data_IF_764154259749
#
_entry.id   IF_764154259749
#
_cell.length_a   1.000
_cell.length_b   1.000
_cell.length_c   1.000
_cell.angle_alpha   90.00
_cell.angle_beta   90.00
_cell.angle_gamma   90.00
#
_symmetry.space_group_name_H-M   'P 1'
#
loop_
_entity.id
_entity.type
_entity.pdbx_description
1 polymer ?
#
# COMPACT_ATOMS: atom_id res chain seq x y z
N UNK A 1 5.90 20.91 21.51
CA UNK A 1 6.12 20.82 20.00
C UNK A 1 5.90 19.21 19.78
N UNK A 2 4.24 18.93 19.49
CA UNK A 2 4.17 17.52 18.55
C UNK A 2 5.57 16.98 17.53
N UNK A 3 6.36 15.99 17.98
CA UNK A 3 7.23 15.58 16.90
C UNK A 3 6.21 15.30 15.41
N UNK A 4 7.26 16.38 14.84
CA UNK A 4 6.48 15.75 13.20
C UNK A 4 6.39 14.50 12.73
N UNK A 5 5.59 13.85 12.31
CA UNK A 5 4.66 12.38 12.12
C UNK A 5 4.32 12.39 10.47
N UNK A 6 4.74 11.90 9.17
CA UNK A 6 3.67 11.81 8.17
C UNK A 6 3.38 10.10 8.44
N UNK A 7 2.66 10.12 7.95
CA UNK A 7 1.24 9.57 7.81
C UNK A 7 0.69 8.94 6.20
N UNK A 8 0.86 8.12 5.64
CA UNK A 8 0.88 7.60 4.35
C UNK A 8 -0.15 6.52 4.12
N UNK A 9 -1.37 7.00 3.52
CA UNK A 9 -2.69 6.45 3.63
C UNK A 9 -2.44 5.22 1.88
N UNK A 10 -2.58 4.18 2.21
CA UNK A 10 -3.08 3.34 0.72
C UNK A 10 -4.32 3.46 0.99
N UNK A 11 -4.99 4.21 0.15
CA UNK A 11 -6.36 4.83 -0.35
C UNK A 11 -7.19 3.51 -0.89
N UNK A 12 -6.63 2.77 -1.72
CA UNK A 12 -7.38 1.87 -2.44
C UNK A 12 -7.40 0.49 -1.48
N UNK A 13 -6.39 0.15 -0.69
CA UNK A 13 -6.63 -0.80 0.58
C UNK A 13 -7.86 -0.30 1.26
N UNK A 14 -7.93 0.58 1.91
CA UNK A 14 -8.80 1.29 2.63
C UNK A 14 -10.16 1.76 2.39
N UNK A 15 -10.32 1.48 1.08
CA UNK A 15 -11.85 2.09 0.78
C UNK A 15 -12.33 0.80 0.08
N UNK A 16 -11.81 -0.23 -0.35
CA UNK A 16 -11.85 -1.50 -0.21
C UNK A 16 -12.10 -2.40 0.66
N UNK A 17 -11.54 -2.29 1.60
CA UNK A 17 -11.56 -2.49 2.90
C UNK A 17 -13.13 -2.29 3.46
N UNK A 18 -12.97 -0.60 3.79
CA UNK A 18 -14.50 -0.31 3.44
C UNK A 18 -15.70 -0.36 2.91
N UNK A 19 -15.68 -0.60 1.81
CA UNK A 19 -16.72 -1.19 1.13
C UNK A 19 -16.86 -3.16 1.42
N UNK A 20 -16.14 -3.91 1.48
CA UNK A 20 -16.19 -4.93 2.27
C UNK A 20 -16.78 -4.88 3.50
N UNK A 21 -16.95 -4.79 4.14
CA UNK A 21 -16.37 -4.29 5.63
C UNK A 21 -17.83 -3.43 6.60
N UNK A 22 -17.76 -2.62 5.50
CA UNK A 22 -19.36 -1.51 6.31
C UNK A 22 -20.59 -2.15 5.16
N UNK A 23 -21.45 -2.54 6.57
CA UNK A 23 -22.88 -2.73 5.54
C UNK A 23 -23.44 -1.28 5.26
N UNK A 24 -23.77 -1.63 3.62
CA UNK A 24 -24.44 -1.08 2.68
C UNK A 24 -25.62 -0.78 3.74
N UNK A 25 -26.27 0.80 3.96
CA UNK A 25 -27.44 1.04 4.21
C UNK A 25 -28.52 1.66 3.79
N UNK A 26 -28.66 1.46 2.28
CA UNK A 26 -29.61 2.15 1.22
C UNK A 26 -30.58 1.35 1.68
N UNK A 27 -31.84 2.29 1.89
CA UNK A 27 -33.74 1.63 1.83
C UNK A 27 -33.53 1.24 0.58
N UNK A 28 -33.47 2.03 -0.75
CA UNK A 28 -33.79 1.94 -2.08
C UNK A 28 -32.45 1.92 -3.05
N UNK A 29 -32.50 0.60 -3.49
CA UNK A 29 -31.99 0.18 -4.35
C UNK A 29 -30.79 1.46 -5.39
N UNK A 30 -31.88 2.66 -5.08
CA UNK A 30 -31.66 3.82 -6.54
C UNK A 30 -31.01 4.58 -5.81
N UNK A 31 -30.91 4.34 -4.33
CA UNK A 31 -30.38 5.68 -3.49
C UNK A 31 -28.31 5.25 -3.96
N UNK A 32 -27.65 6.11 -4.28
CA UNK A 32 -26.11 6.08 -3.79
C UNK A 32 -25.92 5.65 -3.22
N UNK A 33 -24.87 4.13 -2.97
CA UNK A 33 -24.42 3.70 -2.35
C UNK A 33 -22.72 4.21 -1.50
N UNK A 34 -22.97 4.30 -0.38
CA UNK A 34 -22.53 5.09 0.45
C UNK A 34 -21.49 4.53 1.36
N UNK A 35 -21.37 3.42 1.31
CA UNK A 35 -20.42 2.56 2.61
C UNK A 35 -18.98 2.32 2.58
N UNK A 36 -18.57 2.31 1.10
CA UNK A 36 -17.18 2.79 0.94
C UNK A 36 -17.02 4.54 1.61
N UNK A 37 -17.36 5.20 1.25
CA UNK A 37 -16.82 6.61 1.57
C UNK A 37 -17.05 7.04 3.49
N UNK A 38 -18.03 6.02 4.09
CA UNK A 38 -18.52 6.14 5.46
C UNK A 38 -17.33 5.32 5.83
N UNK A 39 -16.91 4.56 5.45
CA UNK A 39 -16.02 3.63 6.30
C UNK A 39 -14.49 4.14 5.88
N UNK A 40 -14.24 5.03 4.82
CA UNK A 40 -12.76 5.48 4.80
C UNK A 40 -12.96 6.74 5.63
N UNK A 41 -13.63 7.58 5.43
CA UNK A 41 -13.86 8.76 6.47
C UNK A 41 -13.67 8.68 7.94
N UNK A 42 -14.41 7.02 8.20
CA UNK A 42 -14.51 6.80 9.37
C UNK A 42 -13.13 5.89 10.13
N UNK A 43 -12.37 5.55 9.44
CA UNK A 43 -10.95 5.25 9.33
C UNK A 43 -10.18 6.32 9.48
N UNK A 44 -9.85 7.58 8.51
CA UNK A 44 -9.21 8.29 8.46
C UNK A 44 -9.39 8.95 9.55
N UNK A 45 -10.76 9.25 10.07
CA UNK A 45 -10.89 10.32 11.74
C UNK A 45 -10.25 9.03 12.90
N UNK A 46 -10.25 8.00 12.64
CA UNK A 46 -9.76 7.01 13.62
C UNK A 46 -8.33 6.86 13.65
N UNK A 47 -7.56 6.52 12.48
CA UNK A 47 -5.86 6.99 12.38
C UNK A 47 -5.41 8.32 12.72
N UNK A 48 -6.08 9.10 12.78
CA UNK A 48 -5.43 10.62 13.22
C UNK A 48 -5.65 10.74 14.23
N UNK A 49 -6.87 10.52 15.07
CA UNK A 49 -7.27 10.59 16.30
C UNK A 49 -6.39 9.86 17.33
N UNK A 50 -5.46 8.22 16.60
CA UNK A 50 -4.97 7.52 17.49
C UNK A 50 -3.35 7.77 17.06
N UNK A 51 -3.08 8.26 16.17
CA UNK A 51 -1.48 8.13 15.93
C UNK A 51 -0.74 10.00 16.09
N UNK A 52 -2.22 10.69 15.79
CA UNK A 52 -2.16 12.12 15.80
C UNK A 52 -1.03 12.59 15.35
N UNK A 53 -1.11 12.24 13.29
CA UNK A 53 -0.33 12.64 12.25
C UNK A 53 0.27 14.56 12.37
N UNK A 54 1.56 14.96 12.23
CA UNK A 54 1.19 16.55 11.81
C UNK A 54 1.02 16.51 10.11
N UNK A 55 1.40 15.33 9.32
CA UNK A 55 1.31 15.34 8.21
C UNK A 55 0.41 14.16 7.04
N UNK A 56 -0.14 14.32 6.04
CA UNK A 56 -1.11 13.64 5.78
C UNK A 56 -1.34 12.84 4.73
N UNK A 57 -0.92 11.92 3.99
CA UNK A 57 -1.24 12.27 2.63
C UNK A 57 -2.06 10.61 2.18
N UNK A 58 -3.20 10.91 1.43
CA UNK A 58 -4.01 9.62 1.05
C UNK A 58 -2.63 9.66 -0.48
N UNK A 59 -2.40 8.07 -0.72
CA UNK A 59 -1.82 7.58 -1.48
C UNK A 59 -2.65 7.36 -2.52
N UNK A 60 -2.67 7.10 -4.20
CA UNK A 60 -3.34 7.14 -4.82
C UNK A 60 -3.09 6.23 -5.90
N UNK A 61 -3.94 5.48 -6.62
CA UNK A 61 -3.79 4.55 -8.37
C UNK A 61 -3.80 5.30 -8.98
N UNK A 62 -3.06 6.07 -9.83
CA UNK A 62 -3.13 7.14 -11.28
C UNK A 62 -3.37 5.94 -12.23
N UNK A 63 -2.33 4.63 -11.93
CA UNK A 63 -2.91 3.32 -12.81
C UNK A 63 -2.35 2.15 -11.80
N UNK A 64 -2.95 0.97 -11.33
CA UNK A 64 -3.23 -0.14 -10.53
C UNK A 64 -2.53 -1.08 -11.51
N UNK A 65 -1.87 -0.91 -12.97
CA UNK A 65 -1.25 -2.16 -13.48
C UNK A 65 -0.53 -1.42 -14.26
N UNK A 66 0.94 -0.57 -13.83
CA UNK A 66 2.03 -0.24 -14.62
C UNK A 66 2.27 -0.44 -15.43
N UNK A 67 2.65 -0.14 -16.31
CA UNK A 67 3.13 -0.71 -18.03
C UNK A 67 4.49 -1.43 -17.74
N UNK A 68 5.36 -0.58 -17.02
CA UNK A 68 6.41 -1.18 -16.90
C UNK A 68 6.40 -2.39 -16.29
N UNK A 69 5.51 -2.75 -15.31
CA UNK A 69 5.51 -3.84 -14.44
C UNK A 69 5.04 -5.36 -15.38
N UNK A 70 3.99 -4.60 -16.34
CA UNK A 70 3.23 -5.87 -17.41
C UNK A 70 4.58 -6.29 -18.05
N UNK A 71 5.34 -4.99 -19.22
CA UNK A 71 6.44 -5.41 -19.96
C UNK A 71 7.67 -6.34 -19.24
N UNK A 72 7.79 -6.13 -18.00
CA UNK A 72 8.90 -7.07 -17.02
C UNK A 72 7.70 -8.47 -17.06
N UNK A 73 6.89 -8.75 -16.40
CA UNK A 73 6.18 -9.64 -15.90
C UNK A 73 4.35 -9.32 -16.39
N UNK A 74 4.14 -10.37 -17.63
CA UNK A 74 2.78 -10.40 -18.24
C UNK A 74 1.90 -10.44 -17.44
N UNK A 75 1.92 -11.61 -16.53
CA UNK A 75 0.75 -12.55 -15.40
C UNK A 75 0.51 -11.04 -14.48
N UNK A 76 1.48 -9.92 -14.50
CA UNK A 76 0.99 -9.41 -13.02
C UNK A 76 -0.05 -8.53 -12.92
N UNK A 77 -1.38 -8.69 -12.15
CA UNK A 77 -2.39 -8.51 -11.83
C UNK A 77 -2.94 -8.72 -12.72
N UNK A 78 -3.07 -9.44 -13.82
CA UNK A 78 -3.60 -9.92 -15.32
C UNK A 78 -5.51 -10.56 -14.97
N UNK A 79 -5.45 -11.18 -13.92
CA UNK A 79 -6.39 -12.16 -13.09
C UNK A 79 -6.88 -10.93 -12.84
N UNK A 80 -6.91 -9.49 -12.90
CA UNK A 80 -8.14 -8.47 -12.24
C UNK A 80 -8.37 -7.63 -12.91
N UNK A 81 -8.40 -8.13 -14.38
CA UNK A 81 -8.86 -7.49 -15.42
C UNK A 81 -10.11 -7.46 -15.70
N UNK A 82 -11.09 -6.54 -15.94
CA UNK A 82 -12.46 -6.67 -16.13
C UNK A 82 -12.33 -7.69 -17.44
N UNK A 83 -13.83 -8.27 -17.88
CA UNK A 83 -13.77 -9.45 -18.79
C UNK A 83 -13.65 -8.28 -20.20
N UNK A 84 -13.37 -9.14 -21.10
CA UNK A 84 -12.47 -8.12 -22.13
C UNK A 84 -12.03 -6.63 -21.91
N UNK A 85 -11.26 -6.36 -21.41
CA UNK A 85 -10.56 -4.87 -20.89
C UNK A 85 -9.23 -5.86 -20.91
N UNK A 86 -8.33 -4.86 -21.52
CA UNK A 86 -6.91 -4.88 -21.69
C UNK A 86 -6.14 -4.23 -20.27
N UNK A 87 -7.09 -3.07 -20.09
CA UNK A 87 -6.83 -1.97 -18.91
C UNK A 87 -7.57 -1.46 -17.87
N UNK A 88 -8.93 -2.06 -17.65
CA UNK A 88 -9.91 -1.94 -16.88
C UNK A 88 -9.95 -2.76 -15.88
N UNK A 89 -9.42 -2.57 -14.29
CA UNK A 89 -9.81 -3.24 -13.15
C UNK A 89 -11.12 -3.76 -13.16
N UNK A 90 -11.38 -4.91 -12.92
CA UNK A 90 -12.57 -5.35 -12.16
C UNK A 90 -12.97 -4.72 -10.92
N UNK A 91 -13.72 -3.64 -11.01
CA UNK A 91 -14.27 -3.21 -9.74
C UNK A 91 -15.73 -3.62 -9.60
N UNK A 92 -16.29 -3.82 -8.09
CA UNK A 92 -17.14 -3.60 -7.57
C UNK A 92 -18.57 -2.72 -8.52
N UNK A 93 -19.56 -3.01 -8.61
CA UNK A 93 -20.49 -1.74 -9.70
C UNK A 93 -21.09 -0.99 -8.52
N UNK A 94 -21.18 -1.05 -7.30
CA UNK A 94 -21.20 -0.35 -6.36
C UNK A 94 -20.18 0.64 -5.48
N UNK A 95 -18.67 -0.02 -6.06
CA UNK A 95 -17.86 0.64 -5.40
C UNK A 95 -17.18 1.77 -6.56
N UNK A 96 -17.88 1.76 -7.57
CA UNK A 96 -16.69 2.69 -9.07
C UNK A 96 -17.35 4.31 -8.45
N UNK A 97 -18.69 4.19 -8.05
CA UNK A 97 -19.35 5.52 -7.46
C UNK A 97 -19.04 6.36 -6.80
N UNK A 98 -18.63 5.33 -5.42
CA UNK A 98 -17.95 5.69 -4.77
C UNK A 98 -16.71 6.51 -4.57
N UNK A 99 -15.89 6.10 -5.58
CA UNK A 99 -14.63 6.11 -5.23
C UNK A 99 -14.22 7.92 -5.58
N UNK A 100 -15.09 8.57 -7.00
CA UNK A 100 -15.22 10.07 -7.14
C UNK A 100 -15.52 10.80 -5.73
N UNK A 101 -16.40 10.09 -4.82
CA UNK A 101 -17.18 10.99 -3.56
C UNK A 101 -16.06 11.38 -2.94
N UNK A 102 -14.86 9.81 -2.66
CA UNK A 102 -14.13 9.48 -1.44
C UNK A 102 -13.16 10.77 -1.53
N UNK A 103 -12.55 10.89 -3.39
CA UNK A 103 -11.79 11.72 -3.45
C UNK A 103 -12.23 13.13 -3.75
N UNK A 104 -13.11 13.46 -3.82
CA UNK A 104 -13.71 14.89 -3.63
C UNK A 104 -14.06 15.29 -2.19
N UNK A 105 -14.48 14.54 -1.10
CA UNK A 105 -14.20 14.46 0.41
C UNK A 105 -12.77 15.03 0.97
N UNK A 106 -11.56 14.23 0.22
CA UNK A 106 -10.71 15.15 0.21
C UNK A 106 -10.10 15.57 0.45
N UNK A 107 -10.42 16.68 -0.93
CA UNK A 107 -10.24 17.88 -1.62
C UNK A 107 -10.85 18.71 -0.70
N UNK A 108 -12.41 18.28 -0.60
CA UNK A 108 -13.00 19.51 0.56
C UNK A 108 -12.48 20.26 1.64
N UNK A 109 -11.81 18.55 2.49
CA UNK A 109 -11.51 18.88 3.70
C UNK A 109 -10.23 19.30 3.81
N UNK A 110 -9.02 19.47 2.45
CA UNK A 110 -7.90 19.77 2.34
C UNK A 110 -6.85 18.59 2.88
N UNK A 111 -7.32 17.52 2.76
CA UNK A 111 -6.39 16.34 3.00
C UNK A 111 -5.79 16.50 1.14
N UNK A 112 -4.22 16.13 1.47
CA UNK A 112 -3.50 15.98 0.45
C UNK A 112 -3.73 14.71 -0.20
N UNK A 113 -4.13 14.92 -1.23
CA UNK A 113 -4.29 12.99 -2.60
C UNK A 113 -3.07 13.15 -3.36
N UNK A 114 -1.98 12.56 -3.56
CA UNK A 114 -1.18 12.25 -4.73
C UNK A 114 -1.24 10.86 -5.17
N UNK A 115 -1.05 10.78 -6.47
CA UNK A 115 -0.84 10.02 -7.31
C UNK A 115 0.15 10.29 -8.66
N UNK A 116 0.50 9.40 -8.91
CA UNK A 116 1.74 9.34 -10.27
C UNK A 116 1.10 8.71 -11.53
N UNK A 117 0.98 9.23 -12.65
CA UNK A 117 0.78 8.78 -13.83
C UNK A 117 1.52 7.62 -14.44
N UNK A 118 1.12 6.24 -14.42
CA UNK A 118 2.30 5.13 -14.58
C UNK A 118 2.39 4.34 -13.28
N UNK A 119 2.04 4.83 -12.29
CA UNK A 119 2.33 4.35 -10.62
C UNK A 119 1.21 4.51 -10.02
N UNK A 120 1.52 3.03 -9.39
CA UNK A 120 0.01 2.46 -8.11
C UNK A 120 0.56 3.47 -6.81
N UNK A 121 -0.44 3.30 -6.09
CA UNK A 121 -0.38 4.19 -4.69
C UNK A 121 0.83 3.43 -3.81
N UNK A 122 1.38 2.05 -4.13
CA UNK A 122 2.46 1.64 -3.40
C UNK A 122 3.78 2.41 -3.97
N UNK A 123 3.90 2.79 -5.37
CA UNK A 123 5.07 3.47 -5.34
C UNK A 123 5.35 5.05 -5.08
N UNK A 124 3.70 5.78 -4.69
CA UNK A 124 3.32 6.79 -4.47
C UNK A 124 4.41 6.88 -3.04
N UNK A 125 3.85 6.05 -2.35
CA UNK A 125 4.27 5.86 -0.49
C UNK A 125 5.92 5.70 -0.89
N UNK A 126 6.20 4.43 -1.46
CA UNK A 126 7.48 4.25 -1.57
C UNK A 126 8.29 5.49 -1.66
N UNK A 127 7.95 6.39 -2.67
CA UNK A 127 8.87 7.81 -2.88
C UNK A 127 8.39 8.67 -2.03
N UNK A 128 7.66 8.71 -0.92
CA UNK A 128 7.32 9.61 -0.38
C UNK A 128 7.93 9.43 1.26
N UNK A 129 8.23 8.25 1.42
CA UNK A 129 9.25 7.26 2.45
C UNK A 129 10.18 7.71 2.07
N UNK A 130 10.68 7.38 0.79
CA UNK A 130 11.99 7.61 0.46
C UNK A 130 12.57 9.45 0.42
N UNK A 131 11.99 10.19 0.15
CA UNK A 131 11.99 11.63 0.28
C UNK A 131 12.11 12.05 2.26
N UNK A 132 10.90 11.82 2.93
CA UNK A 132 11.26 11.74 4.16
C UNK A 132 11.87 10.82 4.98
N UNK A 133 12.69 9.81 4.54
CA UNK A 133 13.56 9.01 5.41
C UNK A 133 14.65 9.75 6.22
N UNK A 134 14.49 9.55 7.49
CA UNK A 134 15.49 10.27 8.66
C UNK A 134 15.01 11.94 8.43
N UNK A 135 13.76 12.66 8.06
CA UNK A 135 13.89 13.92 7.87
C UNK A 135 12.79 13.70 9.12
N UNK A 136 11.79 12.76 9.15
CA UNK A 136 10.60 12.41 10.20
C UNK A 136 10.06 10.95 10.30
N UNK A 137 9.64 10.48 11.59
CA UNK A 137 8.75 9.05 11.49
C UNK A 137 7.88 9.14 10.39
N UNK A 138 7.69 7.89 9.34
CA UNK A 138 6.81 7.64 8.63
C UNK A 138 6.28 6.28 8.94
N UNK A 139 4.43 6.66 9.14
CA UNK A 139 3.67 5.75 9.53
C UNK A 139 2.85 5.28 8.30
N UNK A 140 3.08 3.69 7.52
CA UNK A 140 2.63 3.58 6.35
C UNK A 140 1.27 3.05 7.05
N UNK A 141 -0.26 3.34 5.78
CA UNK A 141 -1.26 2.41 6.68
C UNK A 141 -1.93 1.45 5.16
N UNK A 142 -1.79 0.20 5.41
CA UNK A 142 -1.98 -0.42 4.15
C UNK A 142 -2.39 -1.97 4.66
N UNK A 143 -3.60 -2.73 3.88
CA UNK A 143 -3.56 -3.95 4.25
C UNK A 143 -3.00 -4.94 3.36
N UNK A 144 -1.87 -4.31 2.51
CA UNK A 144 -1.30 -5.04 2.00
C UNK A 144 0.53 -4.82 2.58
N UNK A 145 0.45 -6.84 2.70
CA UNK A 145 2.05 -6.81 2.74
C UNK A 145 3.07 -6.52 2.09
N UNK A 146 2.89 -6.52 1.00
CA UNK A 146 4.11 -6.19 -0.02
C UNK A 146 4.98 -4.61 0.57
N UNK A 147 4.51 -3.57 0.88
CA UNK A 147 4.71 -2.66 1.73
C UNK A 147 5.50 -2.36 2.76
N UNK A 148 5.78 -3.95 3.15
CA UNK A 148 6.75 -3.93 4.25
C UNK A 148 8.15 -4.02 4.29
N UNK A 149 8.25 -4.30 2.78
CA UNK A 149 9.64 -3.55 2.20
C UNK A 149 9.92 -2.40 2.72
N UNK A 150 9.50 -1.34 3.01
CA UNK A 150 9.54 -0.10 3.40
C UNK A 150 9.72 -0.16 5.12
N UNK A 151 10.08 -1.13 5.42
CA UNK A 151 10.29 -1.49 6.99
C UNK A 151 11.67 -0.77 7.72
N UNK A 152 12.07 0.10 8.25
CA UNK A 152 13.13 0.76 8.53
C UNK A 152 13.32 1.16 10.08
N UNK A 153 13.77 0.71 10.54
CA UNK A 153 13.34 1.15 12.46
C UNK A 153 14.56 2.01 12.31
N UNK A 154 15.92 2.36 11.71
CA UNK A 154 16.66 3.44 12.12
C UNK A 154 16.18 4.46 11.51
N UNK A 155 15.52 4.74 10.64
CA UNK A 155 14.81 5.76 9.89
C UNK A 155 13.37 6.44 10.48
N UNK A 156 12.59 5.15 11.44
CA UNK A 156 11.34 5.21 11.67
C UNK A 156 10.57 5.41 11.27
N UNK A 157 10.60 4.19 10.32
CA UNK A 157 9.61 3.81 9.19
C UNK A 157 8.44 2.35 9.50
N UNK A 158 7.75 2.48 9.84
CA UNK A 158 7.28 1.58 10.22
C UNK A 158 5.67 1.21 9.41
N UNK A 159 5.00 0.13 8.80
CA UNK A 159 3.86 -0.31 8.76
C UNK A 159 2.79 -0.41 10.10
N UNK A 160 1.86 0.25 9.71
CA UNK A 160 0.38 0.06 10.70
C UNK A 160 -0.85 -0.86 9.22
N UNK A 161 -0.41 -2.31 10.05
CA UNK A 161 -0.78 -3.25 8.79
C UNK A 161 -2.31 -3.49 9.15
N UNK A 162 -3.36 -3.25 8.66
CA UNK A 162 -4.65 -3.21 8.58
C UNK A 162 -5.55 -4.82 8.42
N UNK A 163 -5.08 -5.83 8.20
CA UNK A 163 -5.18 -6.74 7.56
C UNK A 163 -6.34 -7.82 8.39
N UNK A 164 -5.49 -7.72 10.04
CA UNK A 164 -6.39 -8.19 10.82
C UNK A 164 -7.34 -7.38 11.47
N UNK A 165 -6.89 -6.53 12.45
CA UNK A 165 -7.41 -5.92 13.51
C UNK A 165 -7.93 -4.37 12.69
N UNK A 166 -7.89 -4.06 11.59
CA UNK A 166 -8.45 -2.94 10.49
C UNK A 166 -7.12 -1.76 11.10
N UNK A 167 -8.29 -0.33 11.45
CA UNK A 167 -7.11 0.13 11.89
C UNK A 167 -7.69 1.01 13.23
N UNK A 168 -8.41 0.18 13.45
CA UNK A 168 -8.23 0.48 15.37
C UNK A 168 -7.30 -0.24 16.00
N UNK A 169 -7.08 -1.36 15.65
CA UNK A 169 -6.09 -2.02 16.09
C UNK A 169 -4.90 -2.90 15.41
N UNK A 170 -4.31 -1.76 14.50
CA UNK A 170 -3.27 -2.43 13.12
C UNK A 170 -2.23 -3.34 14.17
N UNK A 171 -1.79 -4.15 13.06
CA UNK A 171 -0.39 -4.60 13.56
C UNK A 171 0.67 -4.10 13.04
N UNK A 172 1.66 -3.48 14.17
CA UNK A 172 2.54 -2.51 14.04
C UNK A 172 3.52 -3.57 13.34
N UNK A 173 4.19 -3.30 12.43
CA UNK A 173 5.18 -3.83 11.38
C UNK A 173 6.62 -3.05 11.77
N UNK A 174 7.18 -3.73 12.35
CA UNK A 174 8.64 -3.39 12.48
C UNK A 174 10.01 -4.27 11.99
N UNK A 175 11.10 -3.99 12.47
CA UNK A 175 11.80 -5.09 11.73
C UNK A 175 11.80 -6.16 12.95
N UNK A 176 11.59 -6.39 14.27
CA UNK A 176 11.52 -7.43 15.39
C UNK A 176 10.27 -8.11 14.19
N UNK A 177 9.30 -7.15 14.17
CA UNK A 177 7.84 -8.01 13.72
C UNK A 177 8.45 -8.93 12.58
N UNK A 178 9.20 -8.58 11.57
CA UNK A 178 9.70 -9.06 10.25
C UNK A 178 10.41 -10.18 10.81
N UNK A 179 11.15 -9.91 12.01
CA UNK A 179 12.60 -11.00 11.96
C UNK A 179 11.57 -11.97 12.73
N UNK A 180 10.73 -12.01 13.42
CA UNK A 180 9.62 -13.03 14.09
C UNK A 180 8.87 -13.70 13.10
N UNK A 181 8.42 -12.90 12.58
CA UNK A 181 6.79 -13.97 11.44
C UNK A 181 7.85 -13.79 10.41
N UNK A 182 8.45 -13.72 9.85
CA UNK A 182 9.10 -13.84 8.42
C UNK A 182 10.82 -14.30 8.72
N UNK A 183 11.21 -14.05 9.40
CA UNK A 183 12.77 -14.77 9.42
C UNK A 183 13.55 -13.80 8.69
N UNK A 184 13.37 -12.51 8.22
CA UNK A 184 13.99 -11.66 7.69
C UNK A 184 14.78 -10.48 8.54
N UNK A 185 15.50 -10.01 8.77
CA UNK A 185 16.20 -9.15 9.21
C UNK A 185 15.99 -7.65 8.76
N UNK A 186 15.28 -7.26 7.86
CA UNK A 186 14.84 -5.24 7.07
C UNK A 186 13.56 -5.85 6.33
N UNK A 187 13.47 -4.90 6.19
CA UNK A 187 12.79 -4.58 4.72
C UNK A 187 12.78 -4.92 3.36
N UNK A 188 14.46 -4.27 3.30
CA UNK A 188 14.53 -5.12 1.80
C UNK A 188 14.93 -6.50 1.67
N UNK A 189 15.17 -7.03 2.92
CA UNK A 189 15.58 -8.46 3.16
C UNK A 189 14.30 -8.97 2.54
N UNK A 190 13.04 -8.45 2.95
CA UNK A 190 11.38 -9.04 2.91
C UNK A 190 11.21 -8.62 1.27
N UNK A 191 11.44 -7.32 0.31
CA UNK A 191 11.29 -8.01 -0.47
C UNK A 191 12.72 -9.06 -1.25
N UNK A 192 13.06 -9.30 -0.76
CA UNK A 192 14.21 -10.28 -1.68
C UNK A 192 13.67 -11.66 -1.56
N UNK A 193 13.01 -11.67 -0.68
CA UNK A 193 12.30 -12.61 -0.13
C UNK A 193 10.62 -12.80 -0.98
N UNK A 194 10.25 -12.10 -0.69
CA UNK A 194 9.10 -11.91 -1.91
C UNK A 194 8.99 -12.01 -3.33
N UNK A 195 10.25 -11.48 -3.06
CA UNK A 195 10.84 -12.20 -5.24
C UNK A 195 11.07 -13.54 -5.04
N UNK A 196 12.07 -13.93 -4.51
CA UNK A 196 11.65 -15.95 -4.49
C UNK A 196 10.81 -16.42 -4.17
N UNK A 197 9.67 -15.79 -3.28
CA UNK A 197 8.43 -16.87 -2.84
C UNK A 197 7.35 -16.53 -4.15
N UNK A 198 7.19 -15.26 -4.99
CA UNK A 198 6.13 -15.06 -5.54
C UNK A 198 5.03 -14.40 -4.96
N UNK A 199 4.01 -13.75 -5.74
CA UNK A 199 2.70 -13.77 -4.89
C UNK A 199 1.95 -14.07 -5.84
N UNK A 200 0.75 -15.19 -5.78
CA UNK A 200 -0.27 -15.41 -6.74
C UNK A 200 -1.20 -13.93 -6.73
N UNK A 201 -1.54 -13.97 -5.49
CA UNK A 201 -2.14 -12.06 -5.76
C UNK A 201 -2.01 -11.06 -6.78
N UNK A 202 -0.57 -11.15 -6.89
CA UNK A 202 -0.46 -10.55 -7.74
C UNK A 202 -0.12 -11.13 -9.20
N UNK A 203 0.03 -12.43 -9.10
CA UNK A 203 0.24 -13.01 -10.45
C UNK A 203 1.58 -13.14 -10.76
N UNK A 204 2.67 -13.44 -9.54
CA UNK A 204 3.74 -13.33 -9.77
C UNK A 204 4.21 -14.94 -9.31
N UNK A 205 4.68 -15.42 -10.15
CA UNK A 205 5.36 -16.84 -10.26
C UNK A 205 6.28 -17.60 -9.10
N UNK A 206 7.13 -16.20 -8.66
CA UNK A 206 8.14 -16.68 -7.69
C UNK A 206 9.12 -17.82 -8.11
N UNK A 207 10.05 -18.13 -7.50
CA UNK A 207 10.95 -19.59 -7.92
C UNK A 207 10.02 -20.69 -7.66
N UNK A 208 9.76 -21.48 -8.85
CA UNK A 208 9.00 -23.07 -8.65
C UNK A 208 9.72 -23.43 -7.71
N UNK A 209 8.93 -24.27 -6.29
CA UNK A 209 9.38 -24.75 -5.10
C UNK A 209 10.56 -24.35 -4.31
N UNK A 210 10.30 -23.02 -4.36
CA UNK A 210 10.94 -22.15 -3.14
C UNK A 210 9.81 -21.06 -2.48
N UNK A 211 8.99 -21.61 -1.33
CA UNK A 211 8.03 -20.89 -0.58
C UNK A 211 8.66 -20.12 0.46
N UNK A 212 7.60 -19.39 1.12
CA UNK A 212 8.16 -18.28 2.47
C UNK A 212 9.64 -18.69 3.19
N UNK A 213 9.15 -20.14 3.86
CA UNK A 213 10.54 -20.68 4.88
C UNK A 213 12.06 -20.57 4.16
N UNK A 214 11.65 -21.22 2.57
CA UNK A 214 13.15 -21.34 2.04
C UNK A 214 13.58 -20.18 1.66
N UNK A 215 12.72 -19.13 1.38
CA UNK A 215 13.20 -17.98 0.67
C UNK A 215 13.68 -17.07 1.63
N UNK A 216 13.23 -17.04 3.30
CA UNK A 216 13.25 -16.68 3.92
C UNK A 216 14.87 -16.86 4.25
N UNK A 217 15.27 -18.28 4.91
CA UNK A 217 16.49 -18.74 4.44
C UNK A 217 17.55 -18.46 4.06
N UNK A 218 16.95 -18.69 2.57
CA UNK A 218 18.02 -18.19 1.59
C UNK A 218 18.83 -16.79 1.86
N UNK A 219 17.67 -15.72 1.96
CA UNK A 219 18.24 -14.41 2.18
C UNK A 219 18.68 -13.95 3.78
N UNK A 220 18.27 -14.78 4.69
CA UNK A 220 19.32 -14.50 5.90
C UNK A 220 20.32 -15.44 5.41
N UNK A 221 20.70 -16.34 4.89
CA UNK A 221 22.44 -16.89 4.69
C UNK A 221 23.06 -15.78 3.77
N UNK A 222 22.38 -15.75 2.63
CA UNK A 222 23.16 -14.70 2.02
C UNK A 222 22.70 -13.22 2.01
N UNK A 223 22.24 -12.91 2.99
CA UNK A 223 22.38 -11.27 3.31
C UNK A 223 21.47 -10.59 2.13
N UNK A 224 21.30 -10.89 0.55
CA UNK A 224 20.35 -10.47 -0.19
C UNK A 224 20.38 -10.97 -1.12
N UNK A 225 19.23 -11.13 -2.14
CA UNK A 225 19.16 -11.56 -3.82
C UNK A 225 20.38 -11.34 -4.63
N UNK A 226 20.71 -10.71 -4.26
CA UNK A 226 21.87 -10.11 -4.95
C UNK A 226 23.23 -11.15 -4.85
N UNK A 227 23.66 -10.92 -3.39
CA UNK A 227 24.51 -11.75 -3.50
C UNK A 227 24.42 -13.47 -3.75
N UNK A 228 22.67 -13.92 -3.30
CA UNK A 228 22.39 -14.98 -3.51
C UNK A 228 22.89 -15.55 -4.89
N UNK A 229 22.55 -15.07 -5.31
CA UNK A 229 22.65 -14.67 -6.72
C UNK A 229 24.19 -15.37 -7.61
N UNK A 230 24.76 -14.35 -7.19
CA UNK A 230 26.12 -14.50 -7.21
C UNK A 230 26.80 -15.57 -7.08
N UNK A 231 26.39 -16.04 -5.19
CA UNK A 231 26.78 -17.26 -5.10
C UNK A 231 26.13 -18.47 -6.12
N UNK A 232 24.87 -18.69 -6.91
CA UNK A 232 24.41 -19.26 -7.69
C UNK A 232 25.32 -19.58 -9.17
N UNK A 233 26.07 -18.12 -9.45
CA UNK A 233 26.75 -18.21 -10.76
C UNK A 233 27.86 -18.89 -10.31
N UNK A 234 28.84 -18.24 -9.29
CA UNK A 234 29.60 -18.46 -8.98
C UNK A 234 30.19 -20.12 -8.55
N UNK A 235 28.39 -20.74 -8.39
CA UNK A 235 28.71 -22.43 -7.99
C UNK A 235 29.47 -22.30 -6.85
N UNK A 236 28.72 -21.44 -5.89
CA UNK A 236 28.77 -21.95 -4.03
C UNK A 236 28.76 -23.25 -3.85
N UNK A 237 29.32 -24.26 -3.26
CA UNK A 237 28.83 -25.75 -2.82
C UNK A 237 28.09 -25.66 -1.85
N UNK A 238 27.82 -24.49 -1.08
CA UNK A 238 26.78 -24.67 -0.06
C UNK A 238 25.23 -24.88 -1.23
N UNK A 239 24.93 -24.37 -2.09
CA UNK A 239 23.81 -24.23 -2.98
C UNK A 239 24.52 -25.36 -3.91
N UNK A 240 23.24 -26.48 -3.20
CA UNK A 240 23.40 -27.89 -4.09
C UNK A 240 21.99 -28.36 -4.65
N UNK A 241 22.03 -29.91 -5.12
CA UNK A 241 20.81 -30.49 -5.63
C UNK A 241 19.56 -29.93 -6.18
N UNK A 242 18.37 -29.95 -6.10
CA UNK A 242 17.03 -29.30 -6.55
C UNK A 242 17.40 -27.92 -6.03
N UNK A 243 17.93 -27.34 -4.96
CA UNK A 243 17.37 -26.03 -4.39
C UNK A 243 18.55 -25.04 -5.96
N UNK A 244 19.71 -25.55 -6.07
CA UNK A 244 20.60 -25.23 -7.05
C UNK A 244 19.83 -25.08 -8.69
N UNK A 245 19.16 -26.28 -8.99
CA UNK A 245 18.53 -26.35 -10.04
C UNK A 245 17.57 -25.44 -10.27
N UNK A 246 16.62 -25.62 -9.09
CA UNK A 246 15.47 -23.92 -8.97
C UNK A 246 15.66 -23.05 -9.51
N UNK A 247 17.34 -22.59 -8.61
CA UNK A 247 17.73 -21.21 -8.63
C UNK A 247 17.67 -20.63 -10.37
N UNK A 248 18.80 -21.55 -10.48
CA UNK A 248 19.25 -21.57 -11.79
C UNK A 248 18.29 -21.63 -13.13
N UNK A 249 17.14 -22.58 -13.02
CA UNK A 249 15.95 -22.50 -13.61
C UNK A 249 15.10 -20.72 -13.56
N UNK A 250 14.81 -20.93 -11.99
CA UNK A 250 14.06 -19.25 -12.08
C UNK A 250 15.18 -17.93 -12.56
N UNK A 251 16.66 -18.26 -13.07
CA UNK A 251 17.38 -16.89 -13.29
C UNK A 251 16.36 -16.06 -14.35
N UNK A 252 15.98 -16.54 -15.09
CA UNK A 252 15.30 -15.23 -16.15
C UNK A 252 14.10 -14.81 -15.06
N UNK A 253 13.46 -15.45 -14.35
CA UNK A 253 12.72 -14.48 -13.65
C UNK A 253 12.89 -13.74 -12.45
N UNK A 254 13.72 -13.80 -11.88
CA UNK A 254 14.86 -13.16 -10.84
C UNK A 254 15.48 -11.83 -11.37
N UNK A 255 15.80 -12.02 -12.95
CA UNK A 255 16.50 -10.68 -13.79
C UNK A 255 15.61 -9.42 -13.74
N UNK A 256 14.30 -10.18 -13.48
CA UNK A 256 13.17 -9.05 -13.82
C UNK A 256 12.27 -8.97 -12.58
N UNK A 257 12.05 -9.92 -11.54
CA UNK A 257 10.82 -9.78 -10.66
C UNK A 257 11.38 -8.71 -9.64
N UNK A 258 12.74 -8.10 -8.99
CA UNK A 258 13.36 -7.05 -8.47
C UNK A 258 12.09 -5.84 -9.22
N UNK A 259 11.90 -5.22 -10.18
CA UNK A 259 11.40 -4.16 -11.00
C UNK A 259 9.65 -3.81 -10.67
N UNK A 260 9.86 -5.07 -10.34
CA UNK A 260 7.75 -5.23 -10.55
C UNK A 260 7.97 -5.43 -9.04
N UNK A 261 8.37 -6.17 -7.48
CA UNK A 261 7.98 -6.62 -6.48
C UNK A 261 8.15 -5.14 -5.81
N UNK A 262 9.68 -4.23 -5.99
CA UNK A 262 10.06 -3.38 -4.78
C UNK A 262 9.22 -2.18 -5.43
N UNK A 263 8.79 -1.42 -5.00
CA UNK A 263 8.42 0.20 -4.76
C UNK A 263 9.13 0.96 -5.44
N UNK A 264 8.82 2.14 -6.42
CA UNK A 264 9.28 2.88 -6.62
C UNK A 264 10.21 3.77 -5.87
N UNK A 265 11.21 4.60 -5.47
CA UNK A 265 11.25 5.44 -4.70
C UNK A 265 11.69 6.59 -5.14
N UNK A 266 11.02 6.95 -6.26
CA UNK A 266 11.82 7.99 -7.45
C UNK A 266 10.59 8.55 -8.07
N UNK A 267 9.23 8.03 -8.07
CA UNK A 267 7.63 8.39 -8.64
C UNK A 267 8.14 9.65 -8.91
N UNK A 268 6.72 9.94 -10.17
CA UNK A 268 7.39 11.77 -10.61
C UNK A 268 6.46 11.93 -9.50
N UNK A 269 6.31 11.93 -8.38
CA UNK A 269 5.24 12.83 -7.33
C UNK A 269 5.34 13.99 -7.64
N UNK A 270 4.31 14.93 -7.46
CA UNK A 270 4.50 16.36 -6.89
C UNK A 270 5.14 16.80 -5.70
N UNK A 271 6.10 18.08 -5.34
CA UNK A 271 6.77 18.37 -4.25
C UNK A 271 5.26 19.46 -3.81
N UNK A 272 4.67 19.36 -2.49
CA UNK A 272 3.61 19.58 -2.30
C UNK A 272 3.37 19.75 -1.13
N UNK A 273 2.87 20.68 -0.02
CA UNK A 273 3.11 20.61 1.38
C UNK A 273 2.32 19.11 1.75
N UNK A 274 2.63 18.64 2.83
CA UNK A 274 1.80 17.72 3.66
C UNK A 274 0.91 17.80 4.62
N UNK A 275 1.22 18.80 5.00
CA UNK A 275 0.96 18.75 6.80
C UNK A 275 -0.13 19.11 6.65
N UNK A 276 -1.31 18.60 7.71
CA UNK A 276 -2.36 18.71 7.77
C UNK A 276 -3.26 20.04 7.53
N UNK A 277 -4.56 19.99 7.41
CA UNK A 277 -5.40 21.13 7.06
C UNK A 277 -5.76 21.76 8.91
N UNK A 278 -5.76 23.27 8.20
CA UNK A 278 -5.77 23.66 9.51
C UNK A 278 -7.26 24.91 9.13
N UNK A 279 -8.04 24.36 7.98
CA UNK A 279 -9.12 25.16 7.83
C UNK A 279 -9.72 24.55 6.64
N UNK A 280 -11.02 24.27 6.45
CA UNK A 280 -11.83 23.03 5.80
C UNK A 280 -11.68 24.42 4.40
N UNK A 281 -11.24 23.55 3.53
CA UNK A 281 -10.74 24.00 1.71
C UNK A 281 -11.96 24.28 0.65
N UNK A 282 -13.00 23.95 0.89
CA UNK A 282 -14.16 23.63 0.23
C UNK A 282 -14.92 22.97 0.87
N UNK A 283 -16.00 24.19 2.32
CA UNK A 283 -17.00 23.98 3.19
C UNK A 283 -18.56 23.82 2.10
N UNK A 284 -18.55 24.68 1.13
CA UNK A 284 -19.85 24.28 0.06
C UNK A 284 -20.02 23.05 -0.58
N UNK A 285 -18.32 22.52 -0.68
CA UNK A 285 -18.53 20.70 -1.84
C UNK A 285 -18.95 20.06 -0.38
N UNK A 286 -18.23 20.49 0.64
CA UNK A 286 -18.30 19.47 1.98
C UNK A 286 -19.76 19.25 2.25
N UNK A 287 -20.89 20.64 2.42
CA UNK A 287 -22.27 20.73 2.74
C UNK A 287 -22.93 19.69 1.61
N UNK A 288 -22.36 20.08 0.69
CA UNK A 288 -23.20 19.39 -0.92
C UNK A 288 -22.87 17.79 -0.41
N UNK A 289 -22.01 17.29 -0.40
CA UNK A 289 -21.22 16.14 -0.06
C UNK A 289 -22.23 15.20 0.90
N UNK A 290 -21.87 15.93 2.19
CA UNK A 290 -22.85 15.55 3.16
C UNK A 290 -24.55 15.49 2.96
N UNK A 291 -24.99 16.36 2.67
CA UNK A 291 -26.14 16.48 2.43
C UNK A 291 -26.81 15.33 1.25
N UNK A 292 -26.32 15.12 -0.15
CA UNK A 292 -26.23 14.10 -0.71
C UNK A 292 -26.20 12.53 -0.87
N UNK A 293 -24.86 12.89 0.15
CA UNK A 293 -24.95 11.02 0.09
C UNK A 293 -25.15 10.70 1.73
N UNK A 294 -25.53 11.76 2.72
CA UNK A 294 -26.10 11.34 4.17
C UNK A 294 -24.86 10.86 4.70
N UNK A 295 -23.69 11.86 4.85
CA UNK A 295 -22.69 11.52 5.02
C UNK A 295 -21.95 12.77 6.67
N UNK A 296 -23.00 13.62 6.84
CA UNK A 296 -22.88 14.13 8.54
C UNK A 296 -22.13 13.49 9.67
N UNK A 297 -22.30 12.79 9.78
CA UNK A 297 -22.06 11.74 10.69
C UNK A 297 -20.61 11.46 10.76
N UNK A 298 -20.05 10.92 9.79
CA UNK A 298 -18.52 10.64 9.12
C UNK A 298 -17.58 11.81 8.61
N UNK A 299 -18.44 12.81 8.02
CA UNK A 299 -17.62 14.01 8.11
C UNK A 299 -17.13 14.66 9.54
N UNK A 300 -17.98 15.00 10.63
CA UNK A 300 -18.32 15.65 11.80
C UNK A 300 -16.88 14.91 12.55
N UNK A 301 -16.75 13.76 12.27
CA UNK A 301 -15.79 12.69 12.91
C UNK A 301 -14.52 12.99 12.55
N UNK A 302 -14.23 12.92 11.20
CA UNK A 302 -12.98 13.67 10.25
C UNK A 302 -12.82 15.20 10.94
N UNK A 303 -13.53 15.81 10.84
CA UNK A 303 -13.70 17.12 11.27
C UNK A 303 -13.32 17.25 12.80
N UNK A 304 -13.37 16.70 13.56
CA UNK A 304 -12.82 16.69 14.43
C UNK A 304 -11.65 16.04 15.38
N UNK A 305 -11.27 15.19 14.51
CA UNK A 305 -10.11 14.30 14.34
C UNK A 305 -9.12 15.23 13.64
N UNK A 306 -9.53 15.98 13.03
CA UNK A 306 -8.82 17.09 12.67
C UNK A 306 -8.49 18.92 12.82
N UNK A 307 -9.29 18.86 14.44
CA UNK A 307 -9.07 19.81 14.73
C UNK A 307 -10.07 20.79 13.79
N UNK A 308 -10.90 21.14 13.11
CA UNK A 308 -11.12 21.41 12.19
C UNK A 308 -13.13 21.95 12.27
N UNK A 309 -13.22 22.18 13.96
CA UNK A 309 -14.45 22.37 14.19
C UNK A 309 -14.84 24.18 14.40
#
# INVERSE_FOLDING_TARGET
MTDARLMLLDSASLYFRAFFGVPDQRRDPAEPPTNAVRGFLDMVATLVTAHRPTHLVACWDNDWRPQFRVEAIPTYKAHRLADGSLEEEETPDDLAPQVPVIRDALAALGIVRLGADGYEADDVIGTLTARHRGAMPVDVVTGDRDLFQLVDDASRVRVLYTARGGVREPDLVDETFLAERYAVASGPAYADMAVLRGDSSDGLPGVAGIGEKTAAKLIATYGSLAALREAVDSGDPAIKGAQRARLEAGAAYLDVAPRVVQVAPDAPVPDVPLVLPTEVADPDLLGRIADDYGLDGPLRRVLAALDLT
#
